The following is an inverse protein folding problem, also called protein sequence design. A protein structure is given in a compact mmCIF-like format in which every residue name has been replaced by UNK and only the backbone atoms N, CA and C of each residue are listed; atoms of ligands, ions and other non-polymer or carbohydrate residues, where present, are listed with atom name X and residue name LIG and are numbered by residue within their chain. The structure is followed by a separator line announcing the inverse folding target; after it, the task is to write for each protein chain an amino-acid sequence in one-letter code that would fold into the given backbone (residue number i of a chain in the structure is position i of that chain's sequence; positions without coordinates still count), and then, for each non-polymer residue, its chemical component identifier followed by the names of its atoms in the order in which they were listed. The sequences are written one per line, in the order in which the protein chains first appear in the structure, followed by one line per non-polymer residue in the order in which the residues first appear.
data_IF_773208217296
#
_entry.id   IF_773208217296
#
_cell.length_a   1.000
_cell.length_b   1.000
_cell.length_c   1.000
_cell.angle_alpha   90.00
_cell.angle_beta   90.00
_cell.angle_gamma   90.00
#
_symmetry.space_group_name_H-M   'P 1'
#
loop_
_entity.id
_entity.type
_entity.pdbx_description
1 polymer ?
#
# COMPACT_ATOMS: atom_id res chain seq x y z
N UNK A 1 -9.43 17.20 15.02
CA UNK A 1 -8.35 17.34 15.53
C UNK A 1 -9.06 18.33 16.06
N UNK A 2 -9.40 19.18 15.23
CA UNK A 2 -9.57 21.04 16.35
C UNK A 2 -10.45 20.84 17.36
N UNK A 3 -11.36 19.82 17.75
CA UNK A 3 -12.01 19.48 18.74
C UNK A 3 -11.14 18.70 20.27
N UNK A 4 -10.04 18.29 19.09
CA UNK A 4 -9.13 17.84 20.53
C UNK A 4 -8.37 18.82 21.27
N UNK A 5 -7.86 19.37 20.16
CA UNK A 5 -6.41 20.63 20.49
C UNK A 5 -7.10 22.13 19.53
N UNK A 6 -7.52 22.97 19.93
CA UNK A 6 -8.31 24.24 19.35
C UNK A 6 -7.36 25.16 18.85
N UNK A 7 -5.63 25.07 19.86
CA UNK A 7 -4.27 25.70 19.49
C UNK A 7 -4.04 25.51 18.23
N UNK A 8 -4.11 24.17 17.50
CA UNK A 8 -3.48 23.41 16.51
C UNK A 8 -4.03 24.28 14.81
N UNK A 9 -3.46 24.65 14.41
CA UNK A 9 -4.30 25.40 12.92
C UNK A 9 -4.03 24.10 11.58
N UNK A 10 -4.71 23.22 11.45
CA UNK A 10 -4.96 22.02 10.48
C UNK A 10 -5.33 22.61 8.95
N UNK A 11 -4.55 22.54 8.11
CA UNK A 11 -4.31 22.90 6.70
C UNK A 11 -4.99 21.24 5.98
N UNK A 12 -5.84 21.33 5.31
CA UNK A 12 -6.91 20.21 4.91
C UNK A 12 -5.84 20.39 3.34
N UNK A 13 -5.01 19.49 2.66
CA UNK A 13 -4.86 18.96 1.61
C UNK A 13 -5.82 18.15 0.89
N UNK A 14 -6.63 17.60 0.15
CA UNK A 14 -7.88 16.77 -0.85
C UNK A 14 -7.13 16.35 -1.74
N UNK A 15 -5.97 17.29 -2.12
CA UNK A 15 -5.50 16.45 -3.27
C UNK A 15 -4.25 15.58 -2.58
N UNK A 16 -4.10 13.74 -3.06
CA UNK A 16 -3.27 13.10 -2.66
C UNK A 16 -1.68 13.99 -3.16
N UNK A 17 -0.68 13.24 -2.83
CA UNK A 17 0.63 13.55 -2.80
C UNK A 17 0.91 12.84 -4.23
N UNK A 18 1.47 13.83 -5.11
CA UNK A 18 1.85 13.62 -6.77
C UNK A 18 3.39 13.59 -6.53
N UNK A 19 3.92 12.95 -7.23
CA UNK A 19 5.47 13.48 -8.38
C UNK A 19 5.40 15.03 -8.55
N UNK A 20 4.37 15.74 -8.69
CA UNK A 20 4.19 17.00 -9.58
C UNK A 20 4.32 17.73 -8.38
N UNK A 21 3.27 17.45 -7.16
CA UNK A 21 3.40 18.50 -5.75
C UNK A 21 3.69 18.07 -4.69
N UNK A 22 4.96 17.26 -4.66
CA UNK A 22 5.49 16.46 -3.55
C UNK A 22 6.21 17.50 -3.06
N UNK A 23 7.41 17.33 -3.87
CA UNK A 23 8.40 18.31 -3.17
C UNK A 23 7.86 19.71 -2.84
N UNK A 24 7.35 20.59 -3.87
CA UNK A 24 6.61 21.99 -3.20
C UNK A 24 5.86 22.29 -2.25
N UNK A 25 4.97 20.41 -1.97
CA UNK A 25 4.53 20.49 -0.46
C UNK A 25 5.30 20.53 0.34
N UNK A 26 6.78 20.00 0.31
CA UNK A 26 6.90 19.12 1.74
C UNK A 26 7.73 20.64 2.20
N UNK A 27 8.23 21.24 0.92
CA UNK A 27 9.23 22.41 1.30
C UNK A 27 8.94 23.50 2.51
N UNK A 28 7.53 23.22 2.30
CA UNK A 28 6.69 24.11 3.64
C UNK A 28 6.07 23.75 4.63
N UNK A 29 6.70 22.45 5.31
CA UNK A 29 7.17 21.94 6.70
C UNK A 29 8.28 21.52 6.94
N UNK A 30 8.96 21.54 8.08
CA UNK A 30 9.67 21.21 8.88
C UNK A 30 10.00 19.82 9.00
N UNK A 31 8.95 18.83 8.94
CA UNK A 31 8.96 17.57 9.40
C UNK A 31 8.04 17.37 8.45
N UNK A 32 8.31 16.12 7.92
CA UNK A 32 7.05 15.00 7.28
C UNK A 32 6.93 13.46 7.77
N UNK A 33 6.10 13.26 8.52
CA UNK A 33 5.14 11.82 8.91
C UNK A 33 4.39 11.37 7.91
N UNK A 34 5.31 9.90 7.29
CA UNK A 34 4.86 9.08 6.75
C UNK A 34 3.72 7.99 6.98
N UNK A 35 2.45 8.25 7.22
CA UNK A 35 1.89 6.96 7.43
C UNK A 35 1.35 6.34 6.26
N UNK A 36 1.58 6.06 4.94
CA UNK A 36 1.25 5.78 3.76
C UNK A 36 1.64 4.38 3.82
N UNK A 37 0.47 3.14 3.38
CA UNK A 37 0.45 2.02 3.51
C UNK A 37 0.84 1.24 2.01
N UNK A 38 1.76 1.82 1.26
CA UNK A 38 2.15 1.58 0.13
C UNK A 38 3.24 2.30 -1.00
N UNK A 39 4.29 0.99 -1.59
CA UNK A 39 5.38 1.33 -2.05
C UNK A 39 5.26 2.88 -2.91
N UNK A 40 4.58 2.96 -3.76
CA UNK A 40 5.04 4.01 -4.59
C UNK A 40 4.87 5.29 -3.66
N UNK A 41 3.84 5.60 -2.87
CA UNK A 41 3.97 6.83 -1.73
C UNK A 41 4.67 7.06 -0.70
N UNK A 42 5.68 6.02 -0.68
CA UNK A 42 6.53 5.98 0.21
C UNK A 42 7.96 6.22 -0.66
N UNK A 43 8.10 5.39 -1.75
CA UNK A 43 9.09 5.72 -2.11
C UNK A 43 9.39 7.57 -2.98
N UNK A 44 8.07 7.97 -3.19
CA UNK A 44 7.54 9.72 -3.80
C UNK A 44 8.12 10.59 -1.96
N UNK A 45 7.60 10.15 -1.14
CA UNK A 45 7.55 10.79 0.53
C UNK A 45 9.28 10.71 0.60
N UNK A 46 9.79 9.72 0.21
CA UNK A 46 11.37 9.74 0.84
C UNK A 46 12.06 10.40 -0.28
N UNK A 47 11.92 10.32 -1.44
CA UNK A 47 12.45 11.28 -2.61
C UNK A 47 12.02 13.10 -2.48
N UNK A 48 11.01 13.22 -2.53
CA UNK A 48 10.37 14.44 -1.92
C UNK A 48 11.07 15.13 -0.79
N UNK A 49 11.14 14.39 0.19
CA UNK A 49 11.60 14.69 1.53
C UNK A 49 13.29 15.00 1.27
N UNK A 50 13.90 14.28 0.39
CA UNK A 50 15.25 14.28 -0.14
C UNK A 50 15.54 15.52 -0.73
N UNK A 51 14.86 16.03 -1.42
CA UNK A 51 14.79 16.85 -2.28
C UNK A 51 14.58 18.35 -1.69
N UNK A 52 13.72 18.40 -0.89
CA UNK A 52 12.75 19.45 -0.23
C UNK A 52 14.02 19.59 1.43
N UNK A 53 14.94 18.63 1.42
CA UNK A 53 15.84 19.02 2.64
C UNK A 53 14.84 18.88 4.14
N UNK A 54 13.73 17.59 3.99
CA UNK A 54 12.68 18.05 5.01
C UNK A 54 13.14 16.85 5.65
N UNK A 55 13.57 16.61 7.07
CA UNK A 55 13.26 15.17 7.78
C UNK A 55 11.83 14.24 7.38
N UNK A 56 12.14 13.15 7.13
CA UNK A 56 11.22 12.42 7.48
C UNK A 56 11.29 11.19 8.19
N UNK A 57 10.25 10.81 9.09
CA UNK A 57 9.35 10.10 10.26
C UNK A 57 8.93 8.95 9.48
N UNK A 58 9.59 8.09 9.12
CA UNK A 58 9.10 6.67 8.43
C UNK A 58 8.52 5.84 9.60
N UNK A 59 7.35 5.88 9.23
CA UNK A 59 6.30 4.66 9.56
C UNK A 59 5.82 3.17 8.75
N UNK A 60 6.18 1.71 9.13
CA UNK A 60 5.52 1.03 8.16
C UNK A 60 4.96 -0.21 9.29
N UNK A 61 3.86 -1.05 8.89
CA UNK A 61 3.66 -1.87 9.48
C UNK A 61 3.27 -3.25 8.57
N UNK A 62 3.70 -4.26 8.76
CA UNK A 62 3.49 -5.69 8.03
C UNK A 62 2.74 -6.45 9.36
N UNK A 63 1.56 -6.71 8.85
CA UNK A 63 0.95 -8.36 9.93
C UNK A 63 0.94 -7.85 10.87
N UNK A 64 2.24 -8.35 12.03
CA UNK A 64 2.38 -8.21 13.13
C UNK A 64 3.96 -7.52 13.65
N UNK A 65 4.35 -6.86 12.65
CA UNK A 65 6.05 -6.19 12.65
C UNK A 65 5.64 -4.97 12.68
N UNK A 66 6.62 -3.90 13.59
CA UNK A 66 6.13 -2.68 12.67
C UNK A 66 7.60 -1.86 13.25
N UNK A 67 7.59 -1.00 11.88
CA UNK A 67 9.30 0.13 11.70
C UNK A 67 8.57 1.38 11.88
N UNK A 68 9.77 2.04 12.48
CA UNK A 68 10.16 3.62 12.93
C UNK A 68 11.27 3.74 12.26
N UNK A 69 11.73 4.75 11.78
CA UNK A 69 12.99 5.39 11.55
C UNK A 69 12.83 7.04 11.12
N UNK A 70 13.88 7.45 10.99
CA UNK A 70 13.89 9.07 10.47
C UNK A 70 15.32 8.83 9.59
N UNK A 71 14.29 9.37 8.35
CA UNK A 71 15.39 9.89 7.04
C UNK A 71 15.77 11.21 7.02
N UNK A 72 16.52 11.30 6.41
CA UNK A 72 17.03 12.69 5.54
C UNK A 72 16.92 14.32 6.69
N UNK A 73 17.49 13.62 8.07
CA UNK A 73 17.29 14.82 8.81
C UNK A 73 18.82 15.67 8.71
N UNK A 74 19.78 14.96 8.46
CA UNK A 74 20.44 15.72 7.51
C UNK A 74 21.57 15.29 7.02
N UNK A 75 22.16 16.09 6.13
CA UNK A 75 23.46 15.88 4.70
C UNK A 75 23.64 14.28 5.13
N UNK A 76 24.25 14.13 5.84
CA UNK A 76 25.08 12.66 6.44
C UNK A 76 24.07 11.24 6.65
N UNK A 77 22.98 11.39 7.00
CA UNK A 77 21.79 10.73 7.44
C UNK A 77 21.75 9.97 6.22
N UNK A 78 21.22 8.87 5.96
CA UNK A 78 20.54 7.74 5.48
C UNK A 78 19.15 8.09 5.14
N UNK A 79 18.66 7.78 3.79
CA UNK A 79 17.39 8.20 3.36
C UNK A 79 16.82 6.79 3.22
N UNK A 80 15.41 6.54 2.99
CA UNK A 80 14.82 4.99 2.89
C UNK A 80 15.46 4.42 1.88
N UNK A 81 16.32 4.94 0.37
CA UNK A 81 16.56 4.02 -0.55
C UNK A 81 17.96 3.48 -0.12
N UNK A 82 18.42 4.15 0.64
CA UNK A 82 19.74 3.56 1.22
C UNK A 82 19.54 1.86 1.99
N UNK A 83 18.31 2.09 2.64
CA UNK A 83 17.78 0.51 3.01
C UNK A 83 17.08 -0.27 2.05
N UNK A 84 16.62 0.29 1.61
CA UNK A 84 15.84 -0.43 0.00
C UNK A 84 15.71 0.53 -1.08
N UNK A 85 16.68 -0.05 -1.78
CA UNK A 85 17.19 0.71 -3.17
C UNK A 85 15.99 1.19 -4.06
N UNK A 86 15.42 -0.22 -4.22
CA UNK A 86 14.51 -0.56 -5.05
C UNK A 86 13.18 -1.07 -4.79
N UNK A 87 11.96 -0.41 -4.98
CA UNK A 87 10.86 -1.13 -4.83
C UNK A 87 10.11 -2.60 -5.22
N UNK A 88 9.88 -2.84 -4.30
CA UNK A 88 9.71 -4.84 -4.49
C UNK A 88 8.37 -5.01 -5.76
N UNK A 89 8.93 -5.54 -6.56
CA UNK A 89 8.33 -5.95 -7.80
C UNK A 89 6.99 -6.29 -7.74
N UNK A 90 5.97 -5.22 -8.50
CA UNK A 90 4.92 -5.64 -8.09
C UNK A 90 3.61 -6.97 -7.93
N UNK A 91 3.38 -7.35 -7.21
CA UNK A 91 2.67 -7.88 -6.84
C UNK A 91 3.58 -9.37 -5.34
N UNK A 92 4.49 -9.01 -5.58
CA UNK A 92 5.94 -9.79 -4.47
C UNK A 92 5.61 -9.83 -2.97
N UNK A 93 4.67 -8.67 -2.49
CA UNK A 93 4.45 -7.86 -1.33
C UNK A 93 3.11 -7.70 -1.23
N UNK A 94 2.60 -8.87 -0.17
CA UNK A 94 0.54 -8.50 -0.17
C UNK A 94 1.00 -6.94 0.31
N UNK A 95 -0.69 -6.27 0.13
CA UNK A 95 -0.86 -4.99 0.24
C UNK A 95 -1.12 -4.75 2.25
N UNK A 96 -1.82 -3.85 2.42
CA UNK A 96 -2.26 -3.79 4.03
C UNK A 96 -3.83 -4.36 4.04
N UNK A 97 -4.02 -4.55 3.04
CA UNK A 97 -5.14 -4.80 2.67
C UNK A 97 -5.80 -5.91 2.26
N UNK A 98 -4.67 -6.66 2.26
CA UNK A 98 -4.70 -8.69 1.67
C UNK A 98 -4.29 -9.01 2.79
N UNK A 99 -3.00 -8.25 3.58
CA UNK A 99 -2.23 -9.13 4.66
C UNK A 99 -3.50 -8.83 5.96
N UNK A 100 -4.01 -7.87 5.86
CA UNK A 100 -4.16 -7.69 7.16
C UNK A 100 -3.08 -6.76 7.96
N UNK A 101 -3.83 -5.99 9.11
CA UNK A 101 -2.87 -5.52 10.18
C UNK A 101 -3.92 -5.07 11.60
N UNK A 102 -2.72 -5.60 12.32
CA UNK A 102 -3.48 -5.06 13.77
C UNK A 102 -3.84 -3.28 14.02
N UNK A 103 -5.00 -3.20 14.24
CA UNK A 103 -5.27 -1.84 14.80
C UNK A 103 -4.52 -1.18 15.64
N UNK A 104 -4.22 -2.26 16.73
CA UNK A 104 -3.44 -1.51 17.87
C UNK A 104 -1.79 -1.33 17.38
N UNK A 105 -1.36 -1.83 16.30
CA UNK A 105 -0.28 -1.67 16.03
C UNK A 105 -0.13 -0.20 15.18
N UNK A 106 -1.34 -0.02 14.33
CA UNK A 106 -1.32 1.34 13.62
C UNK A 106 -1.01 2.41 14.76
N UNK A 107 -1.89 2.36 16.13
CA UNK A 107 -1.54 3.55 16.98
C UNK A 107 -0.57 3.40 18.13
N UNK A 108 0.26 2.27 18.28
CA UNK A 108 1.68 2.33 18.36
C UNK A 108 2.30 2.89 17.97
N UNK A 109 2.55 2.37 16.56
CA UNK A 109 3.59 3.21 15.61
C UNK A 109 3.20 4.28 14.80
N UNK A 110 2.33 4.71 14.99
CA UNK A 110 1.94 6.15 14.80
C UNK A 110 2.56 7.36 16.15
N UNK A 111 1.95 6.66 17.41
CA UNK A 111 2.50 6.89 18.47
C UNK A 111 4.18 7.43 18.99
N UNK A 112 4.71 6.04 18.29
CA UNK A 112 6.69 6.46 18.00
C UNK A 112 6.75 7.49 16.83
N UNK A 113 6.32 7.60 15.45
CA UNK A 113 6.38 8.66 14.60
C UNK A 113 6.30 10.02 15.49
N UNK A 114 4.95 10.49 15.93
CA UNK A 114 4.62 11.16 16.96
C UNK A 114 5.56 11.59 17.95
N UNK A 115 6.60 10.98 18.53
CA UNK A 115 7.41 10.95 19.36
C UNK A 115 8.54 11.53 19.01
N UNK A 116 9.05 10.48 17.96
CA UNK A 116 9.86 11.21 16.86
C UNK A 116 10.05 12.46 16.12
N UNK A 117 8.65 13.02 15.61
CA UNK A 117 8.43 14.43 15.06
C UNK A 117 8.62 15.51 16.27
N UNK A 118 8.36 15.32 17.61
CA UNK A 118 8.63 16.35 18.57
C UNK A 118 9.87 16.09 18.72
N UNK A 119 10.53 14.72 19.05
CA UNK A 119 12.24 14.82 19.41
C UNK A 119 13.06 15.95 17.82
N UNK A 120 12.39 15.77 16.96
CA UNK A 120 13.39 16.84 15.89
C UNK A 120 13.18 18.50 15.71
N UNK A 121 11.37 18.64 16.29
CA UNK A 121 10.73 19.81 16.02
C UNK A 121 11.96 20.39 17.31
N UNK A 122 12.07 19.79 18.69
CA UNK A 122 12.39 20.32 19.57
C UNK A 122 14.14 20.06 19.79
N UNK A 123 14.41 19.12 19.23
CA UNK A 123 15.80 19.37 19.42
C UNK A 123 16.40 18.30 20.11
N UNK A 124 15.70 17.60 21.08
CA UNK A 124 16.12 16.65 22.38
C UNK A 124 16.42 15.18 22.29
N UNK A 125 16.79 14.81 23.47
CA UNK A 125 17.17 13.23 22.82
C UNK A 125 17.57 12.62 22.10
N UNK A 126 17.79 11.50 21.96
CA UNK A 126 17.98 10.95 20.23
C UNK A 126 17.14 10.21 19.58
N UNK A 127 17.62 10.83 18.42
CA UNK A 127 16.43 10.61 17.27
C UNK A 127 17.01 9.07 16.56
N UNK A 128 15.72 8.33 16.03
CA UNK A 128 16.08 7.33 15.30
C UNK A 128 16.64 7.49 13.56
N UNK A 129 17.30 8.68 13.44
CA UNK A 129 18.55 8.50 12.62
C UNK A 129 19.49 7.74 12.45
N UNK A 130 19.64 6.81 11.13
CA UNK A 130 20.53 6.19 11.19
C UNK A 130 20.10 4.83 11.81
N UNK A 131 18.88 4.47 12.22
CA UNK A 131 18.59 3.60 13.26
C UNK A 131 17.55 2.92 12.36
N UNK A 132 17.11 1.71 12.32
CA UNK A 132 15.48 1.28 12.28
C UNK A 132 15.26 0.32 13.35
N UNK A 133 14.30 1.18 14.27
CA UNK A 133 13.19 0.33 15.04
C UNK A 133 12.31 -0.58 14.63
N UNK A 134 12.74 -1.79 15.07
CA UNK A 134 11.40 -3.20 14.38
C UNK A 134 11.07 -3.16 15.81
N UNK A 135 9.63 -3.23 16.01
CA UNK A 135 8.78 -3.90 17.30
C UNK A 135 7.92 -5.44 16.27
N UNK A 136 8.38 -6.38 17.35
CA UNK A 136 7.68 -7.76 17.10
C UNK A 136 6.56 -7.62 18.02
N UNK A 137 5.45 -7.27 17.78
CA UNK A 137 4.07 -7.53 18.93
C UNK A 137 3.57 -8.41 19.29
N UNK A 138 3.46 -9.91 18.64
CA UNK A 138 3.41 -10.84 19.11
C UNK A 138 4.71 -11.41 20.64
N UNK A 139 5.92 -11.27 20.31
CA UNK A 139 6.97 -11.52 21.26
C UNK A 139 7.20 -10.14 22.31
N UNK A 140 6.48 -8.81 21.78
CA UNK A 140 6.62 -7.90 22.08
C UNK A 140 8.41 -7.08 22.47
N UNK A 141 9.06 -7.71 21.57
CA UNK A 141 10.70 -7.54 21.46
C UNK A 141 10.61 -6.38 20.42
N UNK A 142 11.65 -5.23 20.83
CA UNK A 142 11.95 -4.28 20.13
C UNK A 142 13.74 -4.69 19.64
N UNK A 143 13.75 -4.03 18.38
CA UNK A 143 15.53 -4.38 17.79
C UNK A 143 15.81 -2.91 17.61
N UNK A 144 16.82 -2.49 17.33
CA UNK A 144 17.51 -1.05 16.90
C UNK A 144 18.22 -2.01 15.53
N UNK A 145 17.89 -1.52 14.17
CA UNK A 145 19.26 -2.25 13.21
C UNK A 145 19.94 -0.97 12.76
N UNK A 146 21.43 -0.73 12.82
CA UNK A 146 21.78 0.71 12.16
C UNK A 146 21.90 0.20 10.66
N UNK A 147 21.66 1.91 10.05
CA UNK A 147 21.14 2.15 8.33
C UNK A 147 22.52 3.12 8.62
N UNK A 148 23.63 2.73 7.52
CA UNK A 148 24.06 4.03 7.34
C UNK A 148 23.98 4.42 5.92
N UNK A 149 24.60 5.46 5.87
CA UNK A 149 24.17 6.33 4.52
C UNK A 149 24.84 4.91 3.51
N UNK A 150 24.19 4.75 2.08
CA UNK A 150 25.15 3.93 1.03
C UNK A 150 25.99 5.09 0.00
N UNK A 151 26.91 4.67 -0.62
CA UNK A 151 27.82 5.50 -1.28
C UNK A 151 27.06 5.23 -2.92
N UNK A 152 26.43 3.70 -2.89
CA UNK A 152 25.48 3.31 -4.34
C UNK A 152 24.37 4.15 -4.29
N UNK A 153 23.43 4.58 -2.89
CA UNK A 153 22.05 4.79 -2.90
C UNK A 153 22.06 5.78 -4.20
N UNK A 154 20.79 5.05 -5.13
CA UNK A 154 20.05 5.49 -6.86
C UNK A 154 19.79 7.25 -6.67
N UNK A 155 18.98 7.64 -4.98
CA UNK A 155 18.83 8.70 -4.40
C UNK A 155 19.92 9.78 -4.09
N UNK A 156 20.67 9.46 -2.97
CA UNK A 156 20.96 10.11 -1.91
C UNK A 156 23.37 9.80 -1.88
N UNK A 157 23.47 9.08 -2.38
CA UNK A 157 24.90 8.22 -3.34
C UNK A 157 25.80 9.38 -3.60
N UNK A 158 26.85 9.17 -3.96
CA UNK A 158 28.24 9.94 -4.36
C UNK A 158 27.65 9.86 -6.09
N UNK A 159 27.16 9.02 -6.31
CA UNK A 159 26.59 9.32 -8.56
C UNK A 159 25.33 9.09 -8.03
N UNK A 160 24.60 9.95 -7.74
CA UNK A 160 22.79 9.22 -7.93
C UNK A 160 22.08 9.20 -9.17
N UNK A 161 21.46 8.46 -9.60
CA UNK A 161 20.70 7.84 -10.91
C UNK A 161 19.44 8.50 -10.95
N UNK A 162 18.46 9.26 -9.78
CA UNK A 162 17.55 10.11 -9.62
C UNK A 162 17.66 11.39 -9.21
N UNK A 163 17.91 11.98 -9.96
CA UNK A 163 17.78 13.48 -9.94
C UNK A 163 16.92 14.47 -10.36
N UNK A 164 15.69 13.67 -10.18
CA UNK A 164 14.31 14.53 -10.38
C UNK A 164 13.34 13.29 -10.33
N UNK A 165 12.22 14.18 -9.63
CA UNK A 165 11.01 12.99 -9.21
C UNK A 165 10.43 13.44 -10.61
N UNK A 166 9.93 11.87 -11.19
CA UNK A 166 9.26 11.49 -12.78
C UNK A 166 7.87 11.10 -12.33
N UNK A 167 7.12 11.63 -12.59
CA UNK A 167 5.99 10.61 -12.45
C UNK A 167 5.67 9.24 -12.86
N UNK A 168 6.34 8.56 -14.13
CA UNK A 168 6.41 7.61 -14.37
C UNK A 168 7.49 6.53 -13.41
N UNK A 169 7.92 6.98 -12.43
CA UNK A 169 8.88 6.03 -11.44
C UNK A 169 7.85 6.40 -10.40
N UNK A 170 7.25 6.29 -10.18
CA UNK A 170 5.93 6.38 -8.93
C UNK A 170 4.76 5.66 -9.11
N UNK A 171 4.12 5.29 -10.50
CA UNK A 171 3.44 4.14 -10.58
C UNK A 171 3.23 2.62 -10.35
N UNK A 172 3.67 2.64 -8.57
CA UNK A 172 3.31 1.30 -8.06
C UNK A 172 1.89 1.17 -7.84
N UNK A 173 0.88 1.49 -8.73
CA UNK A 173 -0.54 1.33 -8.50
C UNK A 173 -0.67 -0.05 -8.21
N UNK A 174 -1.35 -0.41 -7.16
CA UNK A 174 -2.24 -1.83 -7.48
C UNK A 174 -3.41 -1.99 -8.38
N UNK A 175 -3.61 -0.73 -9.47
CA UNK A 175 -3.62 -0.91 -10.93
C UNK A 175 -2.99 -1.39 -11.39
N UNK A 176 -2.94 -2.66 -11.69
CA UNK A 176 -2.47 -3.57 -12.85
C UNK A 176 -2.74 -3.16 -14.00
N UNK A 177 -1.75 -2.62 -14.92
CA UNK A 177 -1.55 -2.33 -16.33
C UNK A 177 -2.73 -2.19 -16.97
N UNK A 178 -2.69 -0.81 -17.11
CA UNK A 178 -3.79 -0.27 -18.28
C UNK A 178 -3.34 -0.08 -19.63
N UNK A 179 -2.70 -1.07 -19.62
CA UNK A 179 -1.66 -1.65 -21.27
C UNK A 179 -2.58 -2.61 -22.24
N UNK A 180 -3.56 -3.04 -21.65
CA UNK A 180 -4.46 -4.45 -22.61
C UNK A 180 -5.87 -3.75 -22.73
N UNK A 181 -6.09 -2.33 -22.28
CA UNK A 181 -7.53 -1.77 -22.41
C UNK A 181 -8.34 -1.68 -24.24
N UNK A 182 -7.40 -2.12 -25.25
CA UNK A 182 -7.52 -1.85 -26.79
C UNK A 182 -8.53 -3.08 -27.06
N UNK A 183 -8.35 -4.76 -26.06
CA UNK A 183 -8.79 -5.73 -26.59
C UNK A 183 -10.21 -6.06 -25.84
N UNK A 184 -10.29 -5.20 -24.93
CA UNK A 184 -11.60 -5.61 -24.03
C UNK A 184 -13.40 -5.02 -24.41
N UNK A 185 -12.63 -4.29 -25.55
CA UNK A 185 -14.27 -3.73 -26.49
C UNK A 185 -15.27 -4.45 -26.68
N UNK A 186 -15.38 -5.73 -26.96
CA UNK A 186 -15.66 -7.06 -27.52
C UNK A 186 -16.22 -8.17 -26.68
N UNK A 187 -16.20 -7.95 -25.02
CA UNK A 187 -16.19 -9.40 -24.25
C UNK A 187 -18.05 -8.40 -23.55
N UNK A 188 -18.43 -9.67 -23.47
CA UNK A 188 -20.01 -10.42 -22.66
C UNK A 188 -20.45 -9.48 -21.53
N UNK A 189 -19.63 -9.19 -20.76
CA UNK A 189 -19.30 -8.20 -19.25
C UNK A 189 -18.39 -7.43 -19.12
N UNK A 190 -19.04 -6.52 -18.28
CA UNK A 190 -17.85 -5.13 -17.66
C UNK A 190 -16.86 -6.05 -16.75
N UNK A 191 -15.19 -5.82 -16.63
CA UNK A 191 -14.52 -6.56 -15.71
C UNK A 191 -14.99 -6.37 -14.27
N UNK A 192 -15.61 -5.23 -13.98
CA UNK A 192 -16.35 -4.81 -12.24
C UNK A 192 -17.41 -4.14 -12.49
N UNK A 193 -18.01 -4.36 -11.90
CA UNK A 193 -20.03 -3.54 -11.36
C UNK A 193 -19.87 -3.80 -9.74
N UNK A 194 -20.89 -2.74 -9.49
CA UNK A 194 -21.02 -2.48 -8.08
C UNK A 194 -22.11 -3.51 -7.53
N UNK A 195 -21.63 -3.37 -6.40
CA UNK A 195 -22.53 -4.24 -5.55
C UNK A 195 -24.11 -4.52 -5.66
N UNK A 196 -24.75 -3.16 -6.47
CA UNK A 196 -26.27 -2.89 -6.57
C UNK A 196 -26.39 -3.91 -7.44
N UNK A 197 -25.37 -3.80 -8.59
CA UNK A 197 -25.46 -4.15 -10.20
C UNK A 197 -25.14 -5.93 -9.58
N UNK A 198 -23.95 -6.45 -8.60
CA UNK A 198 -23.73 -7.59 -8.72
C UNK A 198 -25.39 -8.93 -8.40
N UNK A 199 -25.71 -7.65 -7.01
CA UNK A 199 -27.05 -8.32 -6.52
C UNK A 199 -27.97 -8.47 -7.37
N UNK A 200 -28.08 -7.56 -8.50
CA UNK A 200 -29.29 -8.01 -8.89
C UNK A 200 -29.31 -9.14 -10.23
N UNK A 201 -27.95 -9.22 -10.35
CA UNK A 201 -27.59 -10.66 -11.53
C UNK A 201 -27.44 -11.62 -10.90
N UNK A 202 -26.51 -11.86 -9.49
CA UNK A 202 -27.04 -13.06 -8.27
C UNK A 202 -28.85 -13.53 -8.62
N UNK A 203 -29.74 -12.55 -7.92
CA UNK A 203 -30.89 -12.43 -8.19
C UNK A 203 -31.93 -13.51 -9.43
N UNK A 204 -30.92 -13.05 -10.70
CA UNK A 204 -31.60 -13.73 -11.98
C UNK A 204 -31.04 -15.77 -11.40
N UNK A 205 -30.45 -16.04 -10.53
CA UNK A 205 -29.94 -17.32 -10.60
C UNK A 205 -29.23 -18.05 -11.40
N UNK A 206 -28.57 -17.40 -12.20
CA UNK A 206 -27.67 -17.61 -13.30
C UNK A 206 -26.11 -17.51 -13.06
N UNK A 207 -25.77 -16.13 -12.13
CA UNK A 207 -24.77 -16.12 -11.73
C UNK A 207 -24.07 -17.07 -10.47
N UNK A 208 -22.33 -17.33 -10.59
CA UNK A 208 -22.01 -18.14 -9.60
C UNK A 208 -21.06 -17.14 -8.85
N UNK A 209 -21.19 -16.89 -7.61
CA UNK A 209 -20.29 -16.12 -6.80
C UNK A 209 -19.21 -16.91 -6.19
N UNK A 210 -18.23 -16.37 -5.92
CA UNK A 210 -16.90 -16.91 -5.43
C UNK A 210 -15.99 -15.77 -4.06
N UNK A 211 -16.07 -16.33 -3.36
CA UNK A 211 -15.20 -15.90 -2.52
C UNK A 211 -13.42 -16.32 -2.36
N UNK A 212 -12.45 -15.02 -2.74
CA UNK A 212 -11.42 -15.46 -2.95
C UNK A 212 -10.61 -15.55 -1.62
N UNK A 213 -11.24 -15.19 -0.81
CA UNK A 213 -10.83 -14.88 0.59
C UNK A 213 -10.08 -16.21 1.31
N UNK A 214 -9.50 -15.78 2.05
CA UNK A 214 -8.93 -16.68 3.39
C UNK A 214 -9.71 -17.96 3.58
N UNK A 215 -10.02 -19.11 4.16
CA UNK A 215 -10.99 -19.55 4.69
C UNK A 215 -11.39 -18.95 6.01
N UNK A 216 -10.45 -18.44 7.18
CA UNK A 216 -10.69 -17.97 8.37
C UNK A 216 -11.49 -16.77 8.08
N UNK A 217 -11.55 -15.75 7.24
CA UNK A 217 -12.45 -14.93 6.96
C UNK A 217 -14.12 -14.93 6.38
N UNK A 218 -13.92 -16.25 5.43
CA UNK A 218 -15.71 -16.48 5.55
C UNK A 218 -16.22 -17.00 7.17
N UNK A 219 -15.19 -17.46 8.18
CA UNK A 219 -15.78 -17.67 9.44
C UNK A 219 -16.18 -16.54 10.02
N UNK A 220 -15.66 -15.74 9.86
CA UNK A 220 -16.21 -14.36 10.92
C UNK A 220 -17.57 -14.04 9.64
N UNK A 221 -17.37 -13.45 8.67
CA UNK A 221 -18.59 -13.00 7.48
C UNK A 221 -18.49 -14.04 6.04
N UNK A 222 -19.72 -14.06 5.29
CA UNK A 222 -19.79 -14.39 4.04
C UNK A 222 -20.92 -13.67 3.58
N UNK A 223 -20.70 -13.85 2.30
CA UNK A 223 -22.35 -13.68 1.19
C UNK A 223 -22.82 -14.95 0.90
N UNK A 224 -24.31 -15.27 1.87
CA UNK A 224 -24.53 -16.42 1.18
C UNK A 224 -25.03 -17.29 -0.08
N UNK A 225 -24.60 -18.05 -0.28
CA UNK A 225 -24.55 -18.48 -1.57
C UNK A 225 -23.31 -18.93 -2.56
N UNK A 226 -22.38 -17.74 -1.80
CA UNK A 226 -20.98 -17.87 -2.46
C UNK A 226 -20.30 -19.33 -2.02
N UNK A 227 -19.18 -19.83 -3.14
CA UNK A 227 -18.82 -20.61 -2.90
C UNK A 227 -16.82 -20.36 -2.76
N UNK A 228 -16.46 -20.56 -1.85
CA UNK A 228 -15.30 -20.49 -1.51
C UNK A 228 -14.20 -21.02 -2.38
N UNK A 229 -13.42 -20.05 -2.89
CA UNK A 229 -11.83 -21.08 -3.59
C UNK A 229 -10.56 -19.73 -3.57
N UNK A 230 -10.04 -19.53 -1.99
CA UNK A 230 -8.90 -18.78 -2.11
C UNK A 230 -8.19 -18.56 -3.33
N UNK A 231 -7.55 -17.10 -3.60
CA UNK A 231 -6.97 -16.60 -4.25
C UNK A 231 -5.69 -17.28 -5.03
N UNK A 232 -4.57 -17.81 -3.80
CA UNK A 232 -3.62 -18.44 -4.42
C UNK A 232 -4.05 -20.03 -5.00
N UNK A 233 -5.31 -20.66 -4.78
CA UNK A 233 -5.73 -21.71 -5.27
C UNK A 233 -6.25 -21.84 -6.69
N UNK A 234 -6.61 -20.76 -7.00
CA UNK A 234 -7.48 -20.57 -8.61
C UNK A 234 -7.04 -21.21 -9.81
N UNK A 235 -5.22 -21.16 -9.23
CA UNK A 235 -4.48 -21.79 -10.72
C UNK A 235 -5.19 -23.18 -10.90
N UNK A 236 -5.14 -24.09 -9.48
CA UNK A 236 -5.37 -25.46 -9.51
C UNK A 236 -6.50 -26.11 -9.42
N UNK A 237 -7.86 -24.79 -9.79
CA UNK A 237 -9.13 -25.26 -9.58
C UNK A 237 -9.80 -24.10 -11.05
N UNK A 238 -9.00 -24.25 -12.17
CA UNK A 238 -9.95 -23.66 -13.42
C UNK A 238 -11.02 -24.22 -14.20
N UNK A 239 -10.29 -25.55 -13.97
CA UNK A 239 -11.45 -26.62 -14.81
C UNK A 239 -12.73 -26.62 -13.85
N UNK A 240 -13.03 -26.08 -12.68
CA UNK A 240 -14.09 -26.48 -11.63
C UNK A 240 -15.02 -25.15 -12.00
N UNK A 241 -14.85 -23.72 -12.84
CA UNK A 241 -15.23 -22.79 -13.21
C UNK A 241 -16.10 -22.59 -14.31
N UNK A 242 -17.30 -22.39 -13.68
CA UNK A 242 -18.40 -22.03 -15.35
C UNK A 242 -17.83 -20.74 -16.12
N UNK A 243 -17.87 -21.62 -17.47
CA UNK A 243 -17.26 -20.41 -18.30
C UNK A 243 -18.88 -20.07 -19.35
N UNK A 244 -20.13 -19.93 -19.26
CA UNK A 244 -21.28 -19.69 -19.43
C UNK A 244 -21.79 -18.41 -19.05
N UNK A 245 -21.98 -18.90 -17.62
CA UNK A 245 -23.00 -17.92 -17.13
C UNK A 245 -21.74 -16.92 -15.93
N UNK A 246 -22.57 -15.59 -15.66
CA UNK A 246 -21.37 -14.98 -14.87
C UNK A 246 -20.86 -15.27 -13.80
N UNK A 247 -19.54 -15.18 -13.84
CA UNK A 247 -18.81 -15.46 -12.58
C UNK A 247 -18.44 -14.16 -11.85
N UNK A 248 -18.72 -14.39 -10.99
CA UNK A 248 -18.93 -13.30 -10.00
C UNK A 248 -17.62 -13.22 -9.09
N UNK A 249 -16.70 -12.44 -8.54
CA UNK A 249 -15.94 -12.41 -7.85
C UNK A 249 -15.89 -11.62 -6.82
N UNK A 250 -15.72 -11.83 -5.19
CA UNK A 250 -14.87 -11.31 -4.48
C UNK A 250 -14.64 -11.20 -2.99
N UNK A 251 -14.14 -10.08 -2.79
CA UNK A 251 -12.81 -10.07 -1.31
C UNK A 251 -12.98 -8.71 -0.86
N UNK A 252 -12.61 -8.15 0.53
CA UNK A 252 -13.12 -7.38 1.84
C UNK A 252 -12.84 -6.05 0.89
N UNK A 253 -12.52 -5.99 -0.33
CA UNK A 253 -11.56 -4.52 -0.46
C UNK A 253 -12.16 -4.17 -2.38
N UNK A 254 -12.14 -5.54 -3.05
CA UNK A 254 -12.06 -5.52 -4.35
C UNK A 254 -11.16 -5.65 -4.84
N UNK A 255 -9.72 -5.72 -4.20
CA UNK A 255 -8.27 -5.58 -5.19
C UNK A 255 -7.35 -7.18 -5.40
N UNK A 256 -8.19 -8.17 -4.25
CA UNK A 256 -7.67 -9.67 -4.84
C UNK A 256 -8.99 -10.06 -5.41
N UNK A 257 -10.46 -9.62 -5.30
CA UNK A 257 -11.56 -10.33 -6.38
C UNK A 257 -10.72 -9.70 -7.74
N UNK A 258 -10.42 -7.99 -8.36
CA UNK A 258 -9.84 -8.09 -9.73
C UNK A 258 -8.63 -8.65 -9.93
N UNK A 259 -7.55 -8.81 -9.35
CA UNK A 259 -6.69 -9.57 -9.40
C UNK A 259 -6.87 -11.26 -10.05
N UNK A 260 -8.29 -12.00 -9.43
CA UNK A 260 -8.09 -13.12 -10.12
C UNK A 260 -9.20 -12.99 -11.09
N UNK A 261 -9.76 -12.03 -11.59
CA UNK A 261 -10.62 -11.66 -12.12
C UNK A 261 -9.98 -11.30 -13.43
N UNK A 262 -8.74 -10.49 -13.56
CA UNK A 262 -7.72 -10.40 -14.53
C UNK A 262 -6.97 -11.99 -15.06
N UNK A 263 -6.68 -12.39 -13.88
CA UNK A 263 -5.83 -13.81 -14.23
C UNK A 263 -7.15 -14.52 -14.69
N UNK A 264 -8.60 -15.02 -14.63
CA UNK A 264 -9.45 -15.64 -14.95
C UNK A 264 -9.68 -15.15 -16.79
N UNK A 265 -9.92 -13.85 -16.62
CA UNK A 265 -9.76 -13.56 -18.25
C UNK A 265 -8.46 -13.20 -19.38
N UNK A 266 -7.37 -13.28 -18.45
CA UNK A 266 -6.83 -13.99 -19.52
C UNK A 266 -6.30 -15.18 -20.13
N UNK A 267 -7.19 -16.13 -18.89
CA UNK A 267 -7.14 -18.14 -19.31
C UNK A 267 -8.31 -18.10 -19.88
N UNK A 268 -9.26 -17.20 -20.46
CA UNK A 268 -10.26 -17.42 -21.71
C UNK A 268 -11.13 -17.14 -21.13
N UNK A 269 -11.85 -17.07 -19.53
CA UNK A 269 -12.84 -16.62 -18.96
C UNK A 269 -13.54 -15.69 -19.14
N UNK A 270 -14.21 -14.73 -20.12
CA UNK A 270 -14.63 -13.98 -20.47
C UNK A 270 -15.52 -13.57 -19.61
N UNK A 271 -16.39 -14.27 -19.22
CA UNK A 271 -17.60 -14.11 -18.10
C UNK A 271 -17.11 -13.88 -16.09
N UNK A 272 -15.87 -13.73 -16.40
CA UNK A 272 -15.11 -13.55 -15.12
C UNK A 272 -15.48 -11.52 -14.45
N UNK A 273 -15.71 -11.62 -13.35
CA UNK A 273 -16.55 -10.15 -13.07
C UNK A 273 -16.18 -9.36 -11.73
N UNK A 274 -15.43 -8.73 -11.37
CA UNK A 274 -15.46 -8.03 -10.26
C UNK A 274 -16.39 -7.30 -9.53
N UNK A 275 -16.50 -7.70 -7.98
CA UNK A 275 -17.49 -6.70 -7.29
C UNK A 275 -16.73 -6.72 -6.09
#
# INVERSE_FOLDING_TARGET
LRDINPHVSVVLHNSGVTPENATSLFDQYDIVVDGSDNFGTRYLNNDAAYFSNTPLVFGSIFKFEGQVSVFNDNPEAPCYRCLFPDPPPPGSVPSCGEAGVLGTLCGIIGSMQALEAIKQVLQIGESLSGELLVLETLSMRTRKLKIKKDPHCPLCGTAPEIEIIRSESYQYNCDIASSDTENMANEPYPIEIDVSEGNQILQTGKAVLIDVREPYEKEICKIEGSSQIPLNTIPANLDKLPTSDPLMLYCHHGSRSMQVTQYLRKNGFTNAINI
#
